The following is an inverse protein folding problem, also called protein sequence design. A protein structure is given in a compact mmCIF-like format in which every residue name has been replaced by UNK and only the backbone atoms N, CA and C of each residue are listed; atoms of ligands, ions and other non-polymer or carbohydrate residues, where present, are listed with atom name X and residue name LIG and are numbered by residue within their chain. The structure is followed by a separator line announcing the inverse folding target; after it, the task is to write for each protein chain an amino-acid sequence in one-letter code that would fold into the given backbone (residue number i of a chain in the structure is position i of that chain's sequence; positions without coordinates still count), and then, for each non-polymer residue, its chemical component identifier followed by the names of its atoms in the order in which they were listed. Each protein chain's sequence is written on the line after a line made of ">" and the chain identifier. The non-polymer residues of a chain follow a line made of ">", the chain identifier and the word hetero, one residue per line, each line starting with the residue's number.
data_IF_916739459061
#
_entry.id   IF_916739459061
#
_cell.length_a   1.000
_cell.length_b   1.000
_cell.length_c   1.000
_cell.angle_alpha   90.00
_cell.angle_beta   90.00
_cell.angle_gamma   90.00
#
_symmetry.space_group_name_H-M   'P 1'
#
loop_
_entity.id
_entity.type
_entity.pdbx_description
1 polymer ?
#
# COMPACT_ATOMS: atom_id res chain seq x y z
N UNK A 1 8.91 0.07 -22.33
CA UNK A 1 8.96 -0.58 -21.11
C UNK A 1 8.44 -1.67 -20.66
N UNK A 2 8.21 -3.01 -20.20
CA UNK A 2 7.39 -3.91 -19.39
C UNK A 2 6.47 -3.05 -18.32
N UNK A 3 5.57 -3.73 -18.10
CA UNK A 3 4.75 -3.27 -17.21
C UNK A 3 5.21 -3.21 -15.96
N UNK A 4 5.03 -3.06 -14.47
CA UNK A 4 5.88 -3.42 -13.95
C UNK A 4 4.76 -4.66 -13.01
N UNK A 5 3.71 -4.16 -12.90
CA UNK A 5 2.42 -5.11 -12.55
C UNK A 5 1.80 -5.10 -13.17
N UNK A 6 0.97 -6.29 -13.88
CA UNK A 6 -0.29 -7.20 -14.33
C UNK A 6 -1.44 -7.26 -13.08
N UNK A 7 -2.47 -6.40 -13.08
CA UNK A 7 -3.70 -6.47 -12.54
C UNK A 7 -4.54 -7.31 -13.08
N UNK A 8 -4.07 -8.97 -12.68
CA UNK A 8 -4.95 -10.23 -12.97
C UNK A 8 -6.55 -9.94 -12.69
N UNK A 9 -6.93 -9.85 -11.62
CA UNK A 9 -8.36 -9.95 -11.03
C UNK A 9 -8.44 -9.29 -10.17
N UNK A 10 -9.85 -8.42 -9.99
CA UNK A 10 -10.07 -7.74 -9.04
C UNK A 10 -11.24 -8.05 -8.82
N UNK A 11 -11.73 -7.90 -7.11
CA UNK A 11 -12.89 -8.41 -6.91
C UNK A 11 -13.00 -7.49 -5.44
N UNK A 12 -14.44 -6.79 -5.71
CA UNK A 12 -15.09 -6.01 -4.93
C UNK A 12 -16.22 -6.29 -4.05
N UNK A 13 -15.62 -6.01 -2.97
CA UNK A 13 -16.30 -6.48 -1.29
C UNK A 13 -17.40 -5.07 -1.04
N UNK A 14 -18.59 -5.68 -0.38
CA UNK A 14 -18.79 -4.43 0.73
C UNK A 14 -18.26 -3.14 1.49
N UNK A 15 -17.11 -3.79 2.01
CA UNK A 15 -16.01 -3.19 3.14
C UNK A 15 -14.41 -2.98 2.16
N UNK A 16 -13.86 -4.01 1.46
CA UNK A 16 -12.55 -4.46 0.79
C UNK A 16 -12.83 -4.34 -0.54
N UNK A 17 -11.52 -4.24 -1.25
CA UNK A 17 -11.25 -4.47 -2.85
C UNK A 17 -10.06 -5.68 -2.51
N UNK A 18 -10.31 -6.68 -3.20
CA UNK A 18 -9.65 -7.58 -3.47
C UNK A 18 -9.25 -7.48 -4.75
N UNK A 19 -7.18 -7.41 -5.06
CA UNK A 19 -6.43 -7.38 -6.00
C UNK A 19 -5.86 -8.69 -6.35
N UNK A 20 -5.86 -9.50 -7.45
CA UNK A 20 -4.72 -10.40 -7.80
C UNK A 20 -3.28 -9.30 -8.90
N UNK A 21 -2.63 -9.60 -7.98
CA UNK A 21 -1.64 -8.65 -8.99
C UNK A 21 -0.30 -10.12 -9.23
N UNK A 22 0.43 -9.68 -10.33
CA UNK A 22 1.74 -10.66 -10.78
C UNK A 22 2.41 -9.28 -11.44
N UNK A 23 3.75 -9.35 -10.86
CA UNK A 23 5.22 -8.82 -10.76
C UNK A 23 5.72 -9.24 -12.05
N UNK A 24 6.23 -8.29 -12.75
CA UNK A 24 6.52 -8.67 -14.14
C UNK A 24 7.74 -9.47 -13.92
N UNK A 25 8.39 -10.45 -14.81
CA UNK A 25 9.55 -11.21 -14.71
C UNK A 25 10.93 -10.22 -14.93
N UNK A 26 10.88 -9.44 -15.92
CA UNK A 26 11.86 -8.07 -15.91
C UNK A 26 12.00 -7.29 -14.23
N UNK A 27 11.00 -7.14 -13.91
CA UNK A 27 11.03 -6.32 -12.34
C UNK A 27 11.51 -6.85 -11.49
N UNK A 28 11.95 -5.86 -10.30
CA UNK A 28 12.41 -6.37 -9.43
C UNK A 28 11.11 -7.37 -8.32
N UNK A 29 11.58 -8.01 -7.04
CA UNK A 29 11.06 -8.85 -6.39
C UNK A 29 10.65 -8.36 -5.43
N UNK A 30 11.81 -7.56 -5.04
CA UNK A 30 12.41 -7.21 -3.54
C UNK A 30 12.67 -5.22 -3.51
N UNK A 31 12.38 -4.51 -2.75
CA UNK A 31 12.61 -2.96 -2.96
C UNK A 31 14.52 -2.86 -2.99
N UNK A 32 15.00 -3.79 -2.15
CA UNK A 32 16.54 -3.86 -2.30
C UNK A 32 16.98 -4.49 -3.62
N UNK A 33 16.55 -4.87 -4.26
CA UNK A 33 17.23 -5.35 -5.74
C UNK A 33 16.93 -3.91 -6.95
N UNK A 34 16.32 -2.77 -6.51
CA UNK A 34 15.88 -1.63 -7.21
C UNK A 34 15.79 -1.14 -6.41
N UNK A 35 16.99 -0.03 -4.95
CA UNK A 35 17.24 0.78 -4.29
C UNK A 35 17.04 2.29 -4.86
N UNK A 36 17.22 2.83 -6.08
CA UNK A 36 17.20 4.20 -6.84
C UNK A 36 15.46 4.31 -6.80
N UNK A 37 14.83 2.93 -7.51
CA UNK A 37 13.48 3.16 -7.58
C UNK A 37 12.88 3.17 -6.65
N UNK A 38 13.49 2.90 -5.51
CA UNK A 38 12.95 2.63 -3.85
C UNK A 38 12.67 4.16 -3.30
N UNK A 39 14.07 4.72 -3.52
CA UNK A 39 14.27 6.04 -2.97
C UNK A 39 13.50 7.01 -3.99
N UNK A 40 13.18 6.90 -4.97
CA UNK A 40 12.55 7.78 -5.53
C UNK A 40 10.37 7.77 -5.17
N UNK A 41 10.19 6.53 -4.92
CA UNK A 41 8.64 6.64 -4.39
C UNK A 41 8.84 7.27 -2.94
N UNK A 42 9.85 7.15 -2.01
CA UNK A 42 10.15 7.80 -0.70
C UNK A 42 10.09 9.35 -0.84
N UNK A 43 10.66 9.48 -2.01
CA UNK A 43 11.07 10.98 -1.99
C UNK A 43 9.32 12.41 -2.41
N UNK A 44 9.05 11.20 -3.11
CA UNK A 44 7.64 11.76 -3.67
C UNK A 44 6.32 11.37 -2.88
N UNK A 45 6.59 10.44 -1.85
CA UNK A 45 5.51 9.51 -0.46
C UNK A 45 6.14 10.15 0.67
N UNK A 46 6.92 10.83 1.25
CA UNK A 46 7.50 11.00 2.55
C UNK A 46 6.76 9.97 4.07
N UNK A 47 5.68 10.35 3.38
CA UNK A 47 4.16 9.44 4.59
C UNK A 47 4.29 8.18 4.54
N UNK A 48 4.91 7.36 4.13
CA UNK A 48 5.36 6.23 3.81
C UNK A 48 5.92 5.54 5.06
N UNK A 49 7.33 6.09 5.35
CA UNK A 49 7.75 5.34 6.51
C UNK A 49 6.59 5.53 7.87
N UNK A 50 5.99 6.48 8.15
CA UNK A 50 5.38 6.21 9.44
C UNK A 50 4.11 5.25 9.07
N UNK A 51 3.70 4.48 8.50
CA UNK A 51 2.65 3.92 8.42
C UNK A 51 3.20 2.25 9.22
N UNK A 52 2.01 2.38 9.79
CA UNK A 52 1.98 0.90 10.61
C UNK A 52 2.16 -0.27 9.96
N UNK A 53 3.02 -1.48 9.85
CA UNK A 53 2.96 -1.86 9.04
C UNK A 53 3.07 -3.64 10.03
N UNK A 54 2.35 -4.64 9.74
CA UNK A 54 2.20 -5.82 10.74
C UNK A 54 2.73 -7.04 10.38
N UNK A 55 2.79 -6.56 9.05
CA UNK A 55 3.43 -7.83 8.11
C UNK A 55 4.59 -8.98 7.68
N UNK A 56 5.81 -7.37 8.34
CA UNK A 56 7.06 -7.87 8.10
C UNK A 56 7.89 -7.59 9.79
N UNK A 57 8.91 -7.67 9.63
CA UNK A 57 10.23 -7.83 10.90
C UNK A 57 10.05 -6.93 11.93
N UNK A 58 8.95 -5.60 11.61
CA UNK A 58 9.37 -4.44 12.23
C UNK A 58 7.55 -3.92 12.68
N UNK A 59 7.77 -3.13 13.65
CA UNK A 59 6.00 -2.30 13.28
C UNK A 59 5.73 -0.92 12.36
N UNK A 60 6.67 -0.59 12.10
CA UNK A 60 6.79 0.53 10.63
C UNK A 60 7.85 0.51 9.61
N UNK A 61 6.79 0.40 8.91
CA UNK A 61 7.31 0.36 7.22
C UNK A 61 7.94 1.16 6.91
N UNK A 62 8.70 2.20 7.25
CA UNK A 62 9.92 2.97 7.25
C UNK A 62 11.37 1.68 7.64
N UNK A 63 10.88 1.16 8.59
CA UNK A 63 11.85 -0.06 9.09
C UNK A 63 11.84 -1.02 8.09
N UNK A 64 11.03 -1.57 6.84
CA UNK A 64 11.60 -2.75 6.29
C UNK A 64 11.28 -1.97 4.84
N UNK A 65 11.27 -1.08 4.46
CA UNK A 65 10.70 -0.90 3.25
C UNK A 65 12.15 -1.10 2.28
N UNK A 66 13.38 -0.79 2.79
CA UNK A 66 14.27 -0.92 2.29
C UNK A 66 14.94 -2.37 2.02
N UNK A 67 14.03 -3.44 2.02
CA UNK A 67 14.39 -4.95 1.82
C UNK A 67 12.59 -5.84 2.19
N UNK A 68 11.68 -5.10 1.20
CA UNK A 68 10.75 -6.11 0.96
C UNK A 68 9.77 -6.28 -0.16
N UNK A 69 8.55 -6.91 -0.09
CA UNK A 69 8.05 -7.58 -1.46
C UNK A 69 8.01 -6.22 -2.09
N UNK A 70 8.16 -6.16 -3.58
CA UNK A 70 7.42 -4.94 -4.39
C UNK A 70 5.53 -4.55 -4.50
N UNK A 71 5.42 -5.85 -4.14
CA UNK A 71 3.85 -6.01 -3.61
C UNK A 71 3.18 -5.38 -2.63
N UNK A 72 3.88 -5.65 -1.89
CA UNK A 72 4.02 -5.08 -0.54
C UNK A 72 4.00 -3.15 -0.24
N UNK A 73 5.13 -2.87 -1.03
CA UNK A 73 5.28 -1.33 -1.06
C UNK A 73 3.79 -0.96 -2.28
N UNK A 74 3.74 -2.08 -2.94
CA UNK A 74 1.95 -1.61 -3.77
C UNK A 74 1.04 -1.16 -2.82
N UNK A 75 1.10 -1.87 -1.94
CA UNK A 75 -0.05 -1.95 -0.72
C UNK A 75 0.08 -0.76 0.03
N UNK A 76 1.28 -0.46 0.46
CA UNK A 76 1.41 1.01 1.08
C UNK A 76 1.26 2.41 0.29
N UNK A 77 1.81 2.19 -0.69
CA UNK A 77 1.87 3.09 -1.78
C UNK A 77 -0.11 3.76 -1.98
N UNK A 78 -0.49 2.40 -2.26
CA UNK A 78 -2.40 2.29 -2.41
C UNK A 78 -3.02 3.38 -0.79
N UNK A 79 -2.43 2.86 -0.08
CA UNK A 79 -3.24 3.31 1.28
C UNK A 79 -2.12 4.27 1.25
N UNK A 80 -1.38 4.95 1.38
CA UNK A 80 -0.85 6.61 1.33
C UNK A 80 -1.56 7.48 0.75
N UNK A 81 -1.63 7.17 -0.67
CA UNK A 81 -2.82 7.72 -1.29
C UNK A 81 -3.87 7.78 -0.62
N UNK A 82 -4.85 6.87 -0.47
CA UNK A 82 -6.27 6.70 0.26
C UNK A 82 -5.79 7.70 1.85
N UNK A 83 -5.06 7.84 2.12
CA UNK A 83 -5.24 8.37 3.28
C UNK A 83 -5.04 10.16 3.14
N UNK A 84 -4.16 10.20 1.59
CA UNK A 84 -4.15 11.72 1.32
C UNK A 84 -5.63 12.25 0.59
N UNK A 85 -6.40 11.27 0.31
CA UNK A 85 -8.14 11.94 -0.25
C UNK A 85 -8.63 12.41 1.25
N UNK A 86 -8.24 12.31 2.27
CA UNK A 86 -9.60 12.45 3.06
C UNK A 86 -10.93 11.83 3.08
N UNK A 87 -10.75 10.98 2.01
CA UNK A 87 -12.19 10.26 1.87
C UNK A 87 -12.45 9.08 1.93
N UNK A 88 -11.41 8.18 2.18
CA UNK A 88 -11.61 7.04 2.15
C UNK A 88 -12.19 6.22 3.69
N UNK A 89 -12.56 6.84 4.20
CA UNK A 89 -13.22 6.87 5.84
C UNK A 89 -11.88 6.69 7.19
N UNK A 90 -12.39 6.40 8.19
CA UNK A 90 -12.03 6.24 9.33
C UNK A 90 -10.77 5.01 9.30
N UNK A 91 -10.53 4.34 8.44
CA UNK A 91 -9.35 2.99 8.82
C UNK A 91 -9.62 2.79 7.06
N UNK A 92 -8.09 3.20 6.88
CA UNK A 92 -7.35 2.53 5.38
C UNK A 92 -6.34 1.87 6.16
N UNK A 93 -6.45 -0.02 5.69
CA UNK A 93 -5.33 -0.65 5.42
C UNK A 93 -5.50 -1.45 5.07
N UNK A 94 -4.06 -2.04 4.26
CA UNK A 94 -4.00 -3.03 3.68
C UNK A 94 -3.48 -4.41 3.54
N UNK A 95 -3.47 -6.03 3.45
CA UNK A 95 -2.78 -7.16 3.66
C UNK A 95 -2.31 -7.56 2.14
N UNK A 96 -0.91 -7.58 2.15
CA UNK A 96 -0.73 -8.61 0.67
C UNK A 96 -0.19 -9.99 1.37
N UNK A 97 -0.73 -10.86 0.42
CA UNK A 97 -0.34 -12.30 0.88
C UNK A 97 0.04 -13.24 -0.50
N UNK A 98 1.30 -13.66 -0.72
CA UNK A 98 1.51 -14.35 -1.74
C UNK A 98 0.69 -15.46 -2.23
N UNK A 99 0.70 -15.79 -3.56
CA UNK A 99 -0.60 -17.10 -3.77
C UNK A 99 0.00 -17.51 -4.63
N UNK A 100 1.15 -16.83 -5.04
CA UNK A 100 1.23 -18.14 -6.46
C UNK A 100 3.12 -17.77 -6.79
N UNK A 101 4.10 -18.06 -7.41
CA UNK A 101 5.36 -17.61 -7.93
C UNK A 101 5.06 -15.85 -8.98
N UNK A 102 5.81 -14.97 -7.63
CA UNK A 102 5.87 -13.76 -8.36
C UNK A 102 4.00 -12.95 -8.07
N UNK A 103 3.32 -13.44 -7.48
CA UNK A 103 1.74 -13.28 -7.87
C UNK A 103 1.52 -13.36 -6.74
N UNK A 104 0.67 -11.92 -6.18
CA UNK A 104 0.36 -11.64 -4.43
C UNK A 104 -1.31 -11.39 -4.69
N UNK A 105 -1.83 -11.40 -4.25
CA UNK A 105 -3.13 -11.16 -3.67
C UNK A 105 -2.99 -9.83 -2.47
N UNK A 106 -3.35 -8.61 -2.76
CA UNK A 106 -3.83 -7.31 -2.24
C UNK A 106 -5.20 -7.10 -1.92
N UNK A 107 -5.64 -7.26 -0.25
CA UNK A 107 -6.89 -6.49 0.08
C UNK A 107 -6.72 -5.38 0.13
N UNK A 108 -7.60 -4.26 0.32
CA UNK A 108 -7.61 -2.69 0.60
C UNK A 108 -8.86 -2.81 1.00
N UNK A 109 -8.61 -2.11 2.57
CA UNK A 109 -10.28 -1.91 3.70
C UNK A 109 -10.34 -0.36 2.98
N UNK A 110 -11.54 -0.17 2.44
CA UNK A 110 -12.08 0.97 2.11
C UNK A 110 -13.60 0.80 1.13
N UNK A 111 -14.51 1.91 1.71
CA UNK A 111 -15.41 1.80 1.20
C UNK A 111 -16.12 2.28 0.43
N UNK A 112 -15.32 2.78 -0.45
CA UNK A 112 -15.54 3.55 -2.22
C UNK A 112 -14.91 2.74 -2.79
N UNK A 113 -15.22 2.20 -3.50
CA UNK A 113 -14.86 1.27 -4.62
C UNK A 113 -13.97 2.43 -5.56
N UNK A 114 -14.86 3.34 -5.89
CA UNK A 114 -14.27 4.03 -7.23
C UNK A 114 -12.53 4.41 -6.75
N UNK A 115 -12.50 5.14 -5.56
CA UNK A 115 -11.81 5.66 -4.93
C UNK A 115 -10.34 4.52 -4.77
N UNK A 116 -10.89 3.38 -4.45
CA UNK A 116 -9.63 2.11 -4.15
C UNK A 116 -9.36 1.95 -5.63
N UNK A 117 -10.03 1.29 -6.43
CA UNK A 117 -9.50 1.05 -7.67
C UNK A 117 -8.54 2.29 -8.63
N UNK A 118 -9.47 3.34 -8.53
CA UNK A 118 -8.54 4.61 -8.84
C UNK A 118 -7.14 4.67 -7.80
N UNK A 119 -6.84 4.71 -6.56
CA UNK A 119 -5.65 5.05 -5.90
C UNK A 119 -4.84 3.67 -6.06
N UNK A 120 -5.43 2.21 -6.72
CA UNK A 120 -4.68 1.02 -6.61
C UNK A 120 -4.13 1.23 -8.17
N UNK A 121 -4.65 2.07 -9.21
CA UNK A 121 -4.30 1.72 -10.37
C UNK A 121 -2.90 2.90 -10.27
N UNK A 122 -3.30 4.54 -9.48
CA UNK A 122 -2.61 5.46 -9.52
C UNK A 122 -1.26 4.65 -9.09
N UNK A 123 -1.32 4.02 -7.58
CA UNK A 123 0.06 3.41 -7.83
C UNK A 123 0.72 2.75 -8.17
N UNK A 124 0.09 1.71 -8.58
CA UNK A 124 0.77 1.32 -10.34
C UNK A 124 1.18 1.52 -10.77
N UNK A 125 0.64 2.96 -11.08
CA UNK A 125 1.84 4.23 -12.09
C UNK A 125 2.64 4.63 -11.32
N UNK A 126 2.43 5.08 -10.44
CA UNK A 126 3.91 5.72 -9.68
C UNK A 126 4.98 4.59 -9.49
N UNK A 127 4.42 3.36 -9.44
CA UNK A 127 5.45 2.30 -8.91
C UNK A 127 6.35 1.91 -10.07
N UNK A 128 5.61 1.82 -11.44
CA UNK A 128 6.09 2.51 -12.72
C UNK A 128 7.20 3.30 -12.97
N UNK A 129 6.83 4.57 -12.55
CA UNK A 129 7.03 5.68 -13.15
C UNK A 129 8.68 5.64 -12.20
N UNK A 130 8.84 5.24 -10.33
CA UNK A 130 9.80 5.45 -9.54
C UNK A 130 11.15 3.89 -10.39
N UNK A 131 10.45 2.76 -10.67
CA UNK A 131 11.17 1.65 -11.38
C UNK A 131 12.09 1.51 -12.50
N UNK A 132 11.14 2.58 -13.16
CA UNK A 132 11.50 3.22 -14.73
C UNK A 132 12.52 4.15 -14.77
N UNK A 133 13.36 4.84 -13.62
CA UNK A 133 14.48 5.62 -13.30
C UNK A 133 13.69 6.97 -13.27
N UNK A 134 12.35 6.86 -12.69
CA UNK A 134 12.34 8.71 -12.00
C UNK A 134 12.15 10.00 -13.03
N UNK A 135 11.47 9.35 -14.62
CA UNK A 135 12.09 10.48 -15.33
C UNK A 135 11.00 11.56 -15.25
N UNK A 136 11.01 12.81 -16.35
CA UNK A 136 9.70 13.61 -16.05
C UNK A 136 8.48 13.08 -17.37
N UNK A 137 7.35 13.54 -17.13
CA UNK A 137 7.14 14.18 -15.47
C UNK A 137 6.63 13.33 -14.48
N UNK A 138 7.48 13.75 -13.17
CA UNK A 138 7.17 13.30 -12.06
C UNK A 138 5.97 13.40 -11.10
N UNK A 139 5.66 12.14 -10.87
CA UNK A 139 3.86 11.82 -10.33
C UNK A 139 3.83 13.33 -9.26
N UNK A 140 2.74 13.84 -9.42
CA UNK A 140 1.88 14.79 -8.69
C UNK A 140 1.13 13.84 -7.35
N UNK A 141 1.61 13.61 -6.56
CA UNK A 141 0.75 12.86 -5.42
C UNK A 141 -0.73 13.54 -4.71
N UNK A 142 -0.40 14.56 -4.58
CA UNK A 142 -1.33 15.81 -4.05
C UNK A 142 -2.44 15.91 -5.48
N UNK A 143 -1.90 16.16 -6.72
CA UNK A 143 -2.60 16.62 -7.50
C UNK A 143 -3.59 15.39 -7.92
N UNK A 144 -3.14 14.14 -7.72
CA UNK A 144 -3.60 12.63 -7.84
C UNK A 144 -4.57 12.62 -7.04
N UNK A 145 -4.34 12.88 -5.78
CA UNK A 145 -5.35 12.51 -4.32
C UNK A 145 -6.84 13.53 -5.05
N UNK A 146 -6.62 14.70 -5.12
CA UNK A 146 -7.31 15.58 -5.37
C UNK A 146 -8.34 15.23 -6.77
N UNK A 147 -7.44 14.79 -7.75
CA UNK A 147 -7.96 14.28 -8.75
C UNK A 147 -8.95 13.20 -8.51
N UNK A 148 -8.44 11.96 -7.65
CA UNK A 148 -9.45 10.91 -7.44
C UNK A 148 -10.93 11.16 -6.42
N UNK A 149 -10.57 12.36 -5.87
CA UNK A 149 -11.53 13.14 -4.79
C UNK A 149 -12.82 13.23 -5.86
N UNK A 150 -12.39 14.31 -6.57
CA UNK A 150 -13.02 14.74 -7.96
C UNK A 150 -14.17 14.15 -8.88
N UNK A 151 -13.28 12.60 -8.91
CA UNK A 151 -13.84 11.76 -9.79
C UNK A 151 -14.96 10.91 -9.13
N UNK A 152 -14.72 10.74 -7.73
CA UNK A 152 -15.86 10.02 -6.41
C UNK A 152 -16.89 10.92 -6.92
N UNK A 153 -16.72 12.43 -6.30
CA UNK A 153 -17.77 13.28 -6.42
C UNK A 153 -18.51 13.58 -7.96
N UNK A 154 -18.10 13.67 -8.78
CA UNK A 154 -18.65 13.44 -10.05
C UNK A 154 -19.70 12.28 -10.45
N UNK A 155 -19.20 11.08 -9.43
CA UNK A 155 -20.01 10.15 -9.85
C UNK A 155 -21.58 9.90 -8.90
N UNK A 156 -21.79 11.45 -7.41
CA UNK A 156 -22.31 11.00 -6.51
C UNK A 156 -23.53 11.94 -6.95
N UNK A 157 -23.96 12.20 -8.14
CA UNK A 157 -24.98 13.70 -8.39
C UNK A 157 -25.76 12.81 -8.99
N UNK A 158 -26.33 11.78 -8.65
CA UNK A 158 -28.02 11.93 -9.65
C UNK A 158 -28.58 13.24 -10.02
N UNK A 159 -28.41 13.24 -11.04
CA UNK A 159 -29.03 14.62 -11.44
C UNK A 159 -30.27 14.49 -11.15
N UNK A 160 -30.66 15.65 -9.89
CA UNK A 160 -32.07 16.01 -9.84
C UNK A 160 -32.87 16.10 -10.93
N UNK A 161 -33.85 15.03 -11.13
CA UNK A 161 -34.53 15.61 -12.58
C UNK A 161 -35.38 16.72 -12.12
N UNK A 162 -35.07 17.82 -13.29
CA UNK A 162 -36.01 19.08 -13.18
C UNK A 162 -36.96 18.59 -12.54
N UNK A 163 -37.66 18.86 -11.01
CA UNK A 163 -39.06 19.01 -10.70
C UNK A 163 -40.01 18.91 -11.54
N UNK A 164 -41.09 17.88 -11.99
CA UNK A 164 -41.79 18.34 -13.34
C UNK A 164 -43.08 19.09 -12.12
N UNK A 165 -42.75 20.52 -12.12
CA UNK A 165 -43.31 21.24 -12.52
C UNK A 165 -45.19 20.61 -13.22
N UNK A 166 -45.80 19.87 -12.94
CA UNK A 166 -47.02 19.19 -13.17
C UNK A 166 -47.80 19.70 -11.99
N UNK A 167 -48.27 21.07 -12.67
CA UNK A 167 -49.46 22.01 -11.73
C UNK A 167 -50.83 20.64 -11.75
N UNK A 168 -51.27 20.49 -10.80
CA UNK A 168 -52.40 19.91 -10.54
C UNK A 168 -53.67 20.18 -11.42
N UNK A 169 -54.20 19.58 -12.75
CA UNK A 169 -55.17 19.71 -13.84
C UNK A 169 -56.28 18.86 -12.61
N UNK A 170 -56.81 20.02 -12.22
CA UNK A 170 -58.52 20.03 -11.06
C UNK A 170 -59.09 19.10 -12.44
N UNK A 171 -59.37 18.14 -11.45
CA UNK A 171 -60.40 16.79 -11.94
C UNK A 171 -61.80 17.07 -11.03
N UNK A 172 -62.54 17.68 -12.01
CA UNK A 172 -64.07 17.09 -11.71
C UNK A 172 -65.07 15.81 -12.73
N UNK A 173 -64.93 14.53 -12.63
CA UNK A 173 -65.53 13.78 -13.07
C UNK A 173 -65.55 12.45 -11.63
N UNK A 174 -66.09 12.78 -10.92
CA UNK A 174 -67.36 11.74 -10.68
C UNK A 174 -67.97 10.75 -11.38
N UNK A 175 -67.70 9.43 -11.36
CA UNK A 175 -68.76 8.64 -12.00
C UNK A 175 -68.36 7.28 -11.79
N UNK A 176 -69.13 6.37 -10.98
CA UNK A 176 -68.92 5.09 -10.52
C UNK A 176 -68.77 3.89 -12.02
N UNK A 177 -68.23 2.91 -11.54
CA UNK A 177 -68.81 1.64 -12.16
C UNK A 177 -67.88 0.96 -13.05
N UNK A 178 -67.76 -0.36 -12.87
CA UNK A 178 -67.51 -1.30 -11.73
C UNK A 178 -66.47 -2.09 -11.63
N UNK A 179 -65.86 -3.42 -10.92
CA UNK A 179 -65.17 -4.12 -11.29
C UNK A 179 -65.63 -5.20 -12.37
N UNK A 180 -63.93 -5.48 -13.29
CA UNK A 180 -63.77 -7.14 -13.92
C UNK A 180 -62.61 -7.28 -13.89
N UNK A 181 -62.32 -7.96 -13.31
CA UNK A 181 -61.14 -8.91 -12.83
C UNK A 181 -60.55 -9.79 -13.98
N UNK A 182 -59.41 -9.33 -14.47
CA UNK A 182 -59.00 -9.64 -15.20
C UNK A 182 -57.51 -9.88 -14.64
N UNK A 183 -57.04 -11.62 -14.77
CA UNK A 183 -56.24 -12.28 -14.35
C UNK A 183 -55.16 -12.37 -15.55
N UNK A 184 -54.19 -11.83 -15.03
CA UNK A 184 -52.70 -11.15 -15.64
C UNK A 184 -51.94 -12.69 -14.92
N UNK A 185 -51.86 -13.80 -16.04
CA UNK A 185 -50.80 -14.76 -15.85
C UNK A 185 -49.54 -14.49 -15.99
N UNK A 186 -48.72 -15.10 -15.18
CA UNK A 186 -47.01 -14.87 -15.04
C UNK A 186 -46.17 -15.12 -15.83
N UNK A 187 -45.36 -14.31 -16.43
CA UNK A 187 -44.29 -14.96 -16.36
C UNK A 187 -42.97 -14.36 -15.87
N UNK A 188 -42.83 -15.46 -14.88
CA UNK A 188 -41.39 -15.22 -13.90
C UNK A 188 -40.56 -16.01 -14.63
N UNK A 189 -39.30 -15.50 -15.25
CA UNK A 189 -38.01 -16.42 -16.36
C UNK A 189 -37.42 -16.83 -14.86
N UNK A 190 -37.23 -17.85 -14.52
CA UNK A 190 -36.77 -18.74 -13.58
C UNK A 190 -35.50 -19.21 -14.16
N UNK A 191 -34.57 -18.37 -14.33
CA UNK A 191 -32.91 -18.52 -14.59
C UNK A 191 -32.95 -20.26 -14.03
N UNK A 192 -32.91 -21.49 -14.39
CA UNK A 192 -32.08 -22.62 -13.83
C UNK A 192 -30.89 -22.67 -13.77
N UNK A 193 -30.73 -22.54 -12.40
CA UNK A 193 -29.42 -22.95 -12.42
C UNK A 193 -28.83 -24.74 -12.14
N UNK A 194 -28.74 -25.22 -13.35
CA UNK A 194 -28.31 -26.16 -13.54
C UNK A 194 -26.70 -26.99 -12.28
N UNK A 195 -27.22 -27.90 -11.55
CA UNK A 195 -26.43 -28.60 -10.68
C UNK A 195 -25.58 -29.14 -11.60
N UNK A 196 -23.99 -28.77 -10.99
CA UNK A 196 -22.43 -29.55 -11.89
C UNK A 196 -22.97 -30.99 -10.93
N UNK A 197 -22.84 -32.00 -11.91
CA UNK A 197 -22.57 -33.30 -10.69
C UNK A 197 -21.52 -33.06 -10.78
N UNK A 198 -20.67 -33.49 -9.10
CA UNK A 198 -19.81 -34.41 -8.99
C UNK A 198 -19.73 -35.37 -9.71
N UNK A 199 -18.58 -35.73 -10.74
CA UNK A 199 -17.86 -36.51 -11.20
C UNK A 199 -16.24 -37.02 -9.81
N UNK A 200 -16.43 -37.81 -9.38
CA UNK A 200 -15.52 -38.35 -8.59
C UNK A 200 -14.26 -38.39 -9.64
N UNK A 201 -12.99 -38.23 -9.25
CA UNK A 201 -11.46 -38.82 -9.61
C UNK A 201 -11.22 -39.88 -10.08
N UNK A 202 -11.27 -40.65 -11.33
CA UNK A 202 -10.78 -41.49 -11.59
C UNK A 202 -9.19 -41.80 -11.66
N UNK A 203 -8.86 -42.95 -10.94
CA UNK A 203 -7.40 -43.31 -10.80
C UNK A 203 -6.12 -42.80 -11.75
N UNK A 204 -5.45 -42.28 -11.60
CA UNK A 204 -4.10 -42.62 -12.44
C UNK A 204 -2.70 -42.44 -11.71
N UNK A 205 -2.15 -43.50 -11.24
CA UNK A 205 -0.98 -44.03 -10.93
C UNK A 205 0.61 -42.75 -10.87
N UNK A 206 1.35 -42.85 -10.46
CA UNK A 206 2.63 -42.05 -10.11
C UNK A 206 3.41 -42.57 -11.54
N UNK A 207 3.78 -42.00 -12.09
CA UNK A 207 4.74 -42.22 -12.58
C UNK A 207 6.23 -42.29 -11.87
N UNK A 208 6.63 -43.63 -11.57
CA UNK A 208 8.23 -43.76 -10.92
C UNK A 208 9.12 -43.02 -11.37
N UNK A 209 10.18 -42.12 -11.15
CA UNK A 209 10.85 -41.94 -11.64
C UNK A 209 12.03 -41.89 -10.50
N UNK A 210 12.24 -42.89 -9.89
CA UNK A 210 13.52 -42.95 -8.94
C UNK A 210 14.44 -44.25 -9.50
N UNK A 211 15.81 -43.59 -10.36
CA UNK A 211 16.53 -44.87 -10.55
C UNK A 211 18.05 -43.66 -10.17
N UNK A 212 18.35 -43.67 -9.35
CA UNK A 212 20.28 -43.11 -9.04
C UNK A 212 20.55 -44.60 -9.33
N UNK A 213 21.49 -44.03 -10.08
CA UNK A 213 23.14 -44.97 -10.83
C UNK A 213 24.00 -43.99 -10.29
N UNK A 214 24.52 -45.08 -9.35
CA UNK A 214 25.43 -45.10 -8.19
C UNK A 214 26.82 -46.04 -9.45
N UNK A 215 27.88 -44.88 -9.59
CA UNK A 215 29.31 -45.30 -9.95
C UNK A 215 30.52 -45.09 -9.18
N UNK A 216 30.08 -46.33 -7.97
CA UNK A 216 31.21 -46.26 -7.63
C UNK A 216 32.69 -46.34 -8.06
N UNK A 217 33.66 -45.64 -6.80
CA UNK A 217 35.36 -45.75 -6.66
C UNK A 217 36.19 -45.77 -8.21
N UNK A 218 37.32 -45.14 -8.05
CA UNK A 218 38.44 -45.87 -7.85
C UNK A 218 39.50 -44.69 -7.14
N UNK A 219 40.27 -44.72 -6.08
CA UNK A 219 41.08 -43.77 -5.77
C UNK A 219 42.39 -43.38 -6.12
N UNK A 220 43.41 -42.23 -5.23
CA UNK A 220 44.81 -42.20 -5.74
C UNK A 220 45.20 -41.44 -6.50
N UNK A 221 45.81 -40.43 -6.18
CA UNK A 221 46.46 -39.64 -5.86
C UNK A 221 46.82 -37.86 -5.80
N UNK A 222 46.83 -37.73 -4.67
CA UNK A 222 47.77 -36.08 -4.88
C UNK A 222 48.82 -36.21 -4.50
N UNK A 223 50.18 -34.82 -4.49
CA UNK A 223 50.13 -33.88 -5.37
C UNK A 223 51.77 -33.86 -5.87
N UNK A 224 51.89 -33.05 -6.58
CA UNK A 224 53.26 -32.78 -7.24
C UNK A 224 53.15 -30.70 -7.44
N UNK A 225 53.72 -30.49 -5.93
CA UNK A 225 54.32 -28.79 -6.67
C UNK A 225 55.93 -28.91 -6.98
N UNK A 226 55.99 -28.16 -8.23
CA UNK A 226 57.10 -27.64 -7.99
C UNK A 226 57.16 -26.02 -8.85
N UNK A 227 57.21 -24.94 -8.47
CA UNK A 227 57.94 -23.85 -8.85
C UNK A 227 58.89 -23.77 -10.31
N UNK A 228 58.79 -22.82 -11.57
CA UNK A 228 59.34 -22.24 -11.99
C UNK A 228 59.42 -20.62 -12.30
N UNK A 229 60.53 -19.79 -11.91
CA UNK A 229 60.37 -18.38 -12.12
C UNK A 229 60.69 -17.87 -13.67
N UNK A 230 60.17 -17.00 -14.07
CA UNK A 230 60.76 -16.19 -14.76
C UNK A 230 60.56 -14.63 -14.72
N UNK A 231 61.67 -14.10 -14.56
CA UNK A 231 61.70 -12.55 -14.67
C UNK A 231 61.63 -12.08 -15.85
N UNK A 232 61.18 -10.77 -16.08
CA UNK A 232 61.11 -9.75 -16.87
C UNK A 232 60.86 -8.75 -16.19
N UNK A 233 61.95 -8.04 -16.23
CA UNK A 233 62.33 -6.39 -15.97
C UNK A 233 61.17 -5.02 -16.08
N UNK A 234 61.41 -4.30 -15.33
CA UNK A 234 60.45 -3.21 -14.57
C UNK A 234 60.84 -1.88 -16.10
N UNK A 235 59.82 -1.21 -16.54
CA UNK A 235 59.55 0.17 -17.28
C UNK A 235 59.65 1.18 -16.56
N UNK A 236 60.68 2.23 -15.75
CA UNK A 236 60.01 3.17 -15.77
C UNK A 236 59.90 4.19 -16.81
N UNK A 237 58.58 4.91 -16.52
CA UNK A 237 59.43 6.79 -17.11
C UNK A 237 57.99 7.39 -16.14
N UNK A 238 57.73 8.38 -15.82
CA UNK A 238 56.80 8.95 -14.50
C UNK A 238 55.94 9.90 -15.04
N UNK A 239 55.19 9.86 -13.83
CA UNK A 239 54.03 10.86 -13.95
C UNK A 239 53.92 11.62 -12.79
N UNK A 240 53.88 13.07 -12.67
CA UNK A 240 53.40 13.87 -11.89
C UNK A 240 53.25 13.71 -10.62
N UNK A 241 53.83 14.38 -9.82
CA UNK A 241 53.38 15.34 -8.37
C UNK A 241 51.86 15.33 -8.18
N UNK A 242 51.40 15.27 -7.17
CA UNK A 242 49.71 15.31 -6.63
C UNK A 242 50.11 15.78 -5.49
N UNK A 243 50.21 17.08 -5.15
CA UNK A 243 50.40 17.62 -3.69
C UNK A 243 49.30 16.91 -2.55
N UNK A 244 49.65 16.80 -1.21
CA UNK A 244 48.85 16.53 -0.59
C UNK A 244 48.40 17.82 -0.07
N UNK A 245 46.90 18.33 0.17
CA UNK A 245 46.30 19.21 0.76
C UNK A 245 46.61 19.37 2.14
N UNK A 246 47.45 20.50 2.37
CA UNK A 246 47.65 21.22 3.92
C UNK A 246 46.64 21.47 4.92
N UNK A 247 46.92 21.08 6.24
CA UNK A 247 45.44 21.89 6.82
C UNK A 247 45.68 23.27 7.29
N UNK A 248 44.48 23.91 6.83
CA UNK A 248 44.19 25.43 7.09
C UNK A 248 44.04 25.73 8.41
N UNK A 249 45.18 26.13 9.35
CA UNK A 249 44.73 27.19 10.29
C UNK A 249 44.24 28.59 10.21
N UNK A 250 43.35 28.96 10.87
CA UNK A 250 42.65 30.14 11.55
C UNK A 250 41.61 30.53 11.23
N UNK A 251 40.66 30.96 12.56
CA UNK A 251 39.96 31.91 13.42
C UNK A 251 40.18 31.80 14.30
N UNK A 252 40.69 32.93 14.89
CA UNK A 252 40.66 34.06 16.06
C UNK A 252 39.41 34.52 15.85
N UNK A 253 39.04 34.80 17.14
CA UNK A 253 37.91 35.64 17.62
C UNK A 253 36.96 35.25 18.98
N UNK A 254 37.50 35.79 20.04
CA UNK A 254 37.02 35.37 21.30
C UNK A 254 36.33 36.97 21.62
N UNK A 255 35.33 37.13 21.38
CA UNK A 255 34.66 37.78 22.50
C UNK A 255 33.32 37.38 23.83
N UNK A 256 34.10 37.34 24.73
CA UNK A 256 33.63 38.06 25.80
C UNK A 256 32.68 38.31 26.58
N UNK A 257 31.59 37.52 27.03
CA UNK A 257 30.63 38.38 27.70
C UNK A 257 30.21 37.73 28.95
N UNK A 258 30.61 37.88 30.24
CA UNK A 258 30.02 37.88 31.54
C UNK A 258 29.52 39.23 31.62
N UNK A 259 28.44 38.65 32.76
CA UNK A 259 27.82 39.37 34.05
C UNK A 259 26.82 40.15 33.61
N UNK A 260 25.31 39.82 33.33
CA UNK A 260 24.28 40.47 34.42
C UNK A 260 23.18 39.82 35.28
N UNK A 261 23.71 39.78 36.53
CA UNK A 261 22.72 39.83 37.53
C UNK A 261 21.27 39.49 37.54
N UNK A 262 20.81 38.47 38.04
CA UNK A 262 19.75 38.07 38.26
C UNK A 262 19.15 38.50 40.33
N UNK A 263 18.44 39.42 40.58
CA UNK A 263 17.01 38.84 41.31
C UNK A 263 16.21 39.72 41.06
N UNK A 264 14.46 39.05 40.79
CA UNK A 264 13.72 39.05 41.53
C UNK A 264 12.73 38.05 41.11
N UNK A 265 12.81 37.22 42.12
CA UNK A 265 11.40 36.26 42.54
C UNK A 265 11.23 36.65 44.03
N UNK A 266 9.50 37.20 43.30
CA UNK A 266 8.56 36.73 44.23
C UNK A 266 7.57 36.27 44.01
N UNK A 267 6.53 34.86 43.54
CA UNK A 267 5.30 34.49 44.11
C UNK A 267 5.19 32.58 43.95
N UNK A 268 5.57 32.46 45.25
CA UNK A 268 5.47 31.49 45.82
C UNK A 268 3.80 30.66 46.04
N UNK A 269 3.88 29.33 45.57
CA UNK A 269 3.01 28.23 45.71
C UNK A 269 1.38 28.70 45.78
N UNK A 270 0.83 27.66 44.96
CA UNK A 270 -0.36 26.88 45.61
C UNK A 270 -0.09 25.55 44.65
N UNK A 271 -1.04 24.41 45.81
CA UNK A 271 -0.66 22.87 45.84
C UNK A 271 -2.07 22.59 44.65
N UNK A 272 -1.99 21.03 44.53
CA UNK A 272 -2.87 21.33 43.39
C UNK A 272 -4.21 20.00 44.59
N UNK A 273 -5.66 20.72 44.38
CA UNK A 273 -6.50 19.81 44.63
C UNK A 273 -7.54 18.81 43.84
N UNK A 274 -7.63 17.56 44.21
CA UNK A 274 -8.19 16.77 42.72
C UNK A 274 -10.19 16.85 43.41
N UNK A 275 -11.40 16.90 42.82
CA UNK A 275 -12.37 16.54 42.51
C UNK A 275 -12.88 16.70 41.25
N UNK A 276 -13.57 15.89 40.75
CA UNK A 276 -14.75 14.64 41.23
C UNK A 276 -15.08 13.98 39.80
N UNK A 277 -15.57 12.86 40.58
CA UNK A 277 -16.44 11.44 39.67
C UNK A 277 -17.38 12.44 38.59
N UNK A 278 -17.73 11.85 37.50
CA UNK A 278 -18.91 12.04 36.92
C UNK A 278 -19.14 10.20 36.17
N UNK A 279 -20.50 10.22 36.93
CA UNK A 279 -20.90 8.91 36.47
C UNK A 279 -21.25 8.33 35.24
N UNK A 280 -20.83 6.82 35.00
CA UNK A 280 -21.08 6.28 34.20
C UNK A 280 -22.34 6.08 33.68
N UNK A 281 -22.89 6.31 32.68
CA UNK A 281 -24.23 6.06 32.46
C UNK A 281 -24.73 4.27 31.90
N UNK A 282 -25.05 3.73 33.00
CA UNK A 282 -25.04 2.10 32.06
C UNK A 282 -26.54 1.58 31.29
N UNK A 283 -26.56 2.42 29.97
CA UNK A 283 -27.40 1.33 29.46
C UNK A 283 -27.35 2.06 27.77
N UNK A 284 -26.32 0.91 27.42
CA UNK A 284 -26.55 1.09 25.94
C UNK A 284 -25.93 -0.11 25.42
N UNK A 285 -26.53 -1.34 25.59
CA UNK A 285 -26.76 -2.78 25.30
C UNK A 285 -26.48 -2.15 23.86
N UNK A 286 -25.57 -2.64 22.68
CA UNK A 286 -25.58 -2.51 21.26
C UNK A 286 -24.41 -3.92 21.51
N UNK A 287 -24.37 -4.79 21.61
CA UNK A 287 -23.74 -6.44 21.09
C UNK A 287 -24.41 -6.47 19.91
N UNK A 288 -23.35 -5.18 18.98
CA UNK A 288 -23.20 -5.72 17.89
C UNK A 288 -21.72 -6.58 17.86
N UNK A 289 -21.22 -7.54 17.97
CA UNK A 289 -20.30 -7.79 17.48
C UNK A 289 -19.46 -7.11 16.28
N UNK A 290 -18.45 -5.96 16.59
CA UNK A 290 -17.56 -5.73 15.80
C UNK A 290 -16.25 -6.20 15.44
N UNK A 291 -16.42 -7.44 14.72
CA UNK A 291 -15.57 -8.16 14.00
C UNK A 291 -14.91 -7.15 13.42
N UNK A 292 -13.65 -6.53 14.07
CA UNK A 292 -12.56 -5.50 13.32
C UNK A 292 -11.91 -7.09 13.08
N UNK A 293 -11.49 -7.84 12.40
CA UNK A 293 -11.15 -8.86 11.75
C UNK A 293 -9.68 -8.17 11.96
N UNK A 294 -9.08 -6.70 12.02
CA UNK A 294 -7.51 -6.09 11.70
C UNK A 294 -7.34 -5.37 13.43
N UNK A 295 -8.22 -5.35 14.09
CA UNK A 295 -7.54 -4.39 15.42
C UNK A 295 -7.62 -3.30 15.37
N UNK A 296 -7.66 -2.65 14.68
CA UNK A 296 -7.66 -1.87 14.08
C UNK A 296 -8.14 -0.25 15.06
N UNK A 297 -8.87 -0.50 15.65
CA UNK A 297 -10.29 0.65 16.41
C UNK A 297 -9.13 1.36 17.74
N UNK A 298 -8.19 1.47 17.95
CA UNK A 298 -7.64 1.86 19.24
C UNK A 298 -5.88 2.54 18.71
N UNK A 299 -6.25 2.95 17.06
CA UNK A 299 -4.48 2.35 16.39
C UNK A 299 -4.77 4.46 16.65
N UNK A 300 -3.80 4.96 16.66
CA UNK A 300 -3.17 6.31 16.61
C UNK A 300 -2.89 6.66 15.08
N UNK A 301 -3.87 7.72 14.99
CA UNK A 301 -3.47 8.48 13.18
C UNK A 301 -1.96 9.10 12.97
N UNK A 302 -1.68 8.62 12.55
CA UNK A 302 -0.52 9.43 11.44
C UNK A 302 -0.75 10.85 11.47
N UNK A 303 0.40 11.87 11.80
CA UNK A 303 0.36 13.18 11.77
C UNK A 303 0.49 13.61 10.08
N UNK A 304 -0.27 13.88 9.56
CA UNK A 304 -0.04 14.74 8.57
C UNK A 304 1.22 15.72 8.53
N UNK A 305 1.87 15.44 8.14
CA UNK A 305 3.34 16.46 7.28
C UNK A 305 2.94 17.43 6.73
N UNK A 306 2.80 18.47 7.15
CA UNK A 306 2.55 19.86 6.13
C UNK A 306 3.89 20.36 5.88
#
# INVERSE_FOLDING_TARGET
>A
MAQLFDIIKVTVGPRNLEAVVAVSPDAPLLTSEDPEGTEHVLEIMPGLVDHMCLGDASSSFGEVVADTELAHLLEHVTVELLAQTNAAGDVTGGQTVEVDERTYKITLACPDDVLVAGALSSAVWILQWAYSGGGEPEPDVEAIASGLVDLVDSLGEPESEPEDDSEPLDDPFDDELPYEEETVVTEFVDAAYEPITEDEPADDEPADWDEADDLSDTAVTEPVADEAEKDLEPVDEPVDDLEEPEPAADADSAEDFDDLDDPDDPDSADDPEPAEDQAADPDSDSDLEDDDPWGMKDVPRPHLVR
#
